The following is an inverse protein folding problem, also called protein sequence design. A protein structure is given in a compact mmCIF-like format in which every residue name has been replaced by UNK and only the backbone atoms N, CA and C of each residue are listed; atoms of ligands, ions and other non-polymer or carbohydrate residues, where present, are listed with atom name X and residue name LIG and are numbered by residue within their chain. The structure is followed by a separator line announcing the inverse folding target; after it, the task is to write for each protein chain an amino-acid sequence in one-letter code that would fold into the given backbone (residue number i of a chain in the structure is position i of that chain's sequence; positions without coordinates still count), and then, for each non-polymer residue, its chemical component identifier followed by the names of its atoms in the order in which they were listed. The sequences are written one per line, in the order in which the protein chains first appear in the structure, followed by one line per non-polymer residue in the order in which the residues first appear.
data_IF_157739877108
#
_entry.id   IF_157739877108
#
_cell.length_a   1.000
_cell.length_b   1.000
_cell.length_c   1.000
_cell.angle_alpha   90.00
_cell.angle_beta   90.00
_cell.angle_gamma   90.00
#
_symmetry.space_group_name_H-M   'P 1'
#
loop_
_entity.id
_entity.type
_entity.pdbx_description
1 polymer ?
#
# COMPACT_ATOMS: atom_id res chain seq x y z
N UNK A 1 31.02 11.20 4.29
CA UNK A 1 31.13 11.98 3.01
C UNK A 1 32.22 12.48 2.76
N UNK A 2 33.28 12.46 3.56
CA UNK A 2 34.31 13.51 3.20
C UNK A 2 35.38 12.95 2.26
N UNK A 3 35.25 10.97 2.01
CA UNK A 3 36.32 10.71 1.04
C UNK A 3 35.52 11.05 -0.70
N UNK A 4 34.50 11.05 -1.18
CA UNK A 4 34.17 11.51 -2.21
C UNK A 4 33.98 13.19 -2.49
N UNK A 5 34.50 14.10 -0.93
CA UNK A 5 34.86 15.66 -1.68
C UNK A 5 35.66 15.76 -1.74
N UNK A 6 36.09 15.15 -1.00
CA UNK A 6 38.54 15.36 -1.10
C UNK A 6 38.39 14.76 -2.92
N UNK A 7 38.14 13.62 -3.08
CA UNK A 7 38.46 12.92 -4.58
C UNK A 7 38.03 13.95 -5.55
N UNK A 8 36.78 14.82 -5.47
CA UNK A 8 36.22 15.69 -6.20
C UNK A 8 37.08 16.62 -6.39
N UNK A 9 37.31 17.58 -5.19
CA UNK A 9 38.31 18.55 -5.06
C UNK A 9 39.61 18.23 -5.49
N UNK A 10 40.51 16.73 -5.52
CA UNK A 10 41.55 16.26 -6.04
C UNK A 10 41.42 16.68 -7.66
N UNK A 11 40.76 16.25 -7.86
CA UNK A 11 40.36 16.82 -9.52
C UNK A 11 41.42 15.21 -10.29
N UNK A 12 42.01 14.43 -9.55
CA UNK A 12 42.94 13.40 -10.22
C UNK A 12 42.42 12.30 -10.90
N UNK A 13 42.38 11.48 -11.63
CA UNK A 13 41.79 10.00 -12.23
C UNK A 13 41.83 9.52 -11.05
N UNK A 14 40.88 8.09 -10.79
CA UNK A 14 40.54 7.46 -9.77
C UNK A 14 41.44 6.69 -9.09
N UNK A 15 42.67 6.08 -10.35
CA UNK A 15 42.96 5.03 -10.12
C UNK A 15 44.37 5.94 -9.45
N UNK A 16 45.07 7.23 -9.54
CA UNK A 16 46.13 8.21 -9.28
C UNK A 16 45.64 8.40 -7.37
N UNK A 17 44.19 8.66 -7.80
CA UNK A 17 43.71 8.77 -5.74
C UNK A 17 43.71 7.95 -4.79
N UNK A 18 43.34 6.97 -5.65
CA UNK A 18 43.33 5.24 -4.98
C UNK A 18 44.66 4.99 -4.28
N UNK A 19 45.77 5.26 -5.56
CA UNK A 19 47.28 5.06 -4.89
C UNK A 19 47.64 6.00 -4.07
N UNK A 20 47.34 7.03 -3.77
CA UNK A 20 47.67 7.55 -3.28
C UNK A 20 47.11 7.66 -1.23
N UNK A 21 46.02 7.16 -1.65
CA UNK A 21 45.34 7.12 0.00
C UNK A 21 45.28 5.80 0.09
N UNK A 22 45.26 4.98 -0.74
CA UNK A 22 46.17 3.17 -0.37
C UNK A 22 44.33 2.45 -0.52
N UNK A 23 43.40 3.27 -1.41
CA UNK A 23 41.77 2.49 -1.50
C UNK A 23 42.20 1.99 -2.73
N UNK A 24 41.52 0.96 -2.78
CA UNK A 24 40.78 0.09 -4.25
C UNK A 24 40.16 1.20 -4.70
N UNK A 25 40.01 0.98 -6.09
CA UNK A 25 39.03 1.59 -7.21
C UNK A 25 37.92 0.99 -7.14
N UNK A 26 37.45 0.15 -6.81
CA UNK A 26 36.45 -0.71 -6.52
C UNK A 26 35.50 0.09 -5.84
N UNK A 27 36.08 -0.09 -4.35
CA UNK A 27 35.34 0.66 -3.15
C UNK A 27 34.99 2.47 -3.66
N UNK A 28 36.38 2.98 -4.36
CA UNK A 28 36.06 4.93 -4.56
C UNK A 28 34.54 4.55 -5.69
N UNK A 29 34.48 3.25 -6.64
CA UNK A 29 33.35 3.14 -7.36
C UNK A 29 31.96 2.89 -7.03
N UNK A 30 32.24 1.92 -5.50
CA UNK A 30 30.69 1.72 -5.05
C UNK A 30 30.20 3.05 -4.20
N UNK A 31 31.29 3.70 -3.81
CA UNK A 31 30.69 4.87 -2.98
C UNK A 31 30.19 6.07 -3.94
N UNK A 32 30.80 5.74 -5.17
CA UNK A 32 30.30 7.39 -5.74
C UNK A 32 28.75 6.94 -6.73
N UNK A 33 28.64 5.35 -6.70
CA UNK A 33 27.57 4.97 -7.11
C UNK A 33 26.53 4.70 -6.20
N UNK A 34 26.72 4.62 -4.56
CA UNK A 34 25.49 5.14 -3.57
C UNK A 34 25.73 6.48 -3.50
N UNK A 35 26.29 7.12 -3.92
CA UNK A 35 26.02 8.75 -3.83
C UNK A 35 24.94 9.36 -5.04
N UNK A 36 25.31 8.70 -5.94
CA UNK A 36 24.28 8.97 -7.18
C UNK A 36 23.01 8.32 -6.57
N UNK A 37 22.83 7.11 -6.15
CA UNK A 37 21.58 6.74 -5.76
C UNK A 37 21.22 7.18 -4.25
N UNK A 38 21.60 7.62 -3.53
CA UNK A 38 20.86 9.17 -2.48
C UNK A 38 20.75 10.19 -3.07
N UNK A 39 21.77 10.90 -4.08
CA UNK A 39 20.75 12.10 -4.59
C UNK A 39 19.54 11.36 -5.88
N UNK A 40 19.64 10.62 -6.48
CA UNK A 40 18.34 10.15 -6.99
C UNK A 40 16.98 9.89 -5.80
N UNK A 41 17.58 9.01 -4.49
CA UNK A 41 16.40 9.25 -3.75
C UNK A 41 16.38 10.90 -2.57
N UNK A 42 16.11 11.95 -3.87
CA UNK A 42 15.30 13.15 -3.60
C UNK A 42 13.80 12.53 -2.91
N UNK A 43 13.52 12.92 -1.68
CA UNK A 43 12.75 12.28 -1.06
C UNK A 43 11.19 12.00 -2.10
N UNK A 44 10.92 11.13 -2.15
CA UNK A 44 10.47 10.02 -2.74
C UNK A 44 8.99 10.90 -1.72
N UNK A 45 7.46 11.71 -2.06
CA UNK A 45 6.88 11.81 -1.28
C UNK A 45 6.44 10.55 -0.43
N UNK A 46 6.38 10.74 1.12
CA UNK A 46 5.81 9.74 1.46
C UNK A 46 4.70 8.92 1.15
N UNK A 47 4.41 7.90 1.30
CA UNK A 47 3.45 7.19 0.46
C UNK A 47 2.20 7.84 1.23
N UNK A 48 1.41 8.45 0.08
CA UNK A 48 0.47 9.41 0.32
C UNK A 48 -0.54 8.14 0.46
N UNK A 49 -1.64 8.69 1.71
CA UNK A 49 -2.83 7.35 0.99
C UNK A 49 -3.83 8.57 0.35
N UNK A 50 -4.15 7.76 -1.13
CA UNK A 50 -5.05 8.68 -2.23
C UNK A 50 -6.44 7.48 -1.92
N UNK A 51 -7.64 8.93 -1.48
CA UNK A 51 -8.90 8.13 -1.66
C UNK A 51 -9.50 7.99 -2.63
N UNK A 52 -9.77 6.50 -2.23
CA UNK A 52 -10.70 5.83 -3.76
C UNK A 52 -12.22 6.03 -3.75
N UNK A 53 -12.71 7.08 -4.25
CA UNK A 53 -13.98 7.12 -4.36
C UNK A 53 -14.50 5.32 -5.22
N UNK A 54 -15.14 5.09 -4.56
CA UNK A 54 -16.17 3.89 -5.33
C UNK A 54 -16.90 4.37 -5.27
N UNK A 55 -17.15 4.53 -6.60
CA UNK A 55 -18.65 4.88 -7.73
C UNK A 55 -19.26 3.77 -7.49
N UNK A 56 -19.38 3.08 -6.59
CA UNK A 56 -20.54 2.40 -7.13
C UNK A 56 -21.22 2.48 -7.85
N UNK A 57 -21.67 1.43 -9.04
CA UNK A 57 -22.17 2.06 -10.54
C UNK A 57 -23.44 1.89 -10.43
N UNK A 58 -24.28 2.63 -9.93
CA UNK A 58 -25.79 3.53 -10.19
C UNK A 58 -26.27 3.21 -11.51
N UNK A 59 -25.99 2.36 -11.49
CA UNK A 59 -26.66 1.46 -12.68
C UNK A 59 -27.68 0.86 -11.88
N UNK A 60 -29.48 1.15 -12.02
CA UNK A 60 -30.06 0.97 -11.06
C UNK A 60 -30.41 0.84 -9.83
N UNK A 61 -31.43 1.64 -9.09
CA UNK A 61 -32.13 1.68 -8.10
C UNK A 61 -31.70 2.31 -7.19
N UNK A 62 -31.63 4.13 -7.19
CA UNK A 62 -32.12 4.71 -6.39
C UNK A 62 -33.80 4.18 -6.49
N UNK A 63 -34.41 3.15 -5.90
CA UNK A 63 -35.55 2.74 -5.51
C UNK A 63 -35.47 1.74 -3.97
N UNK A 64 -36.08 3.02 -3.07
CA UNK A 64 -36.66 2.41 -1.73
C UNK A 64 -35.82 0.77 -1.34
N UNK A 65 -34.84 0.79 -1.15
CA UNK A 65 -33.77 -0.59 -0.20
C UNK A 65 -34.65 -0.49 1.11
N UNK A 66 -35.41 -0.32 1.47
CA UNK A 66 -36.38 -0.65 3.10
C UNK A 66 -35.65 -2.17 3.18
N UNK A 67 -34.99 -2.07 2.90
CA UNK A 67 -33.95 -4.06 3.67
C UNK A 67 -33.64 -4.06 4.58
N UNK A 68 -33.75 -4.70 5.54
CA UNK A 68 -33.51 -4.62 7.02
C UNK A 68 -32.50 -5.66 6.53
N UNK A 69 -30.88 -5.12 7.53
CA UNK A 69 -30.39 -6.71 7.67
C UNK A 69 -30.09 -7.36 8.67
N UNK A 70 -30.34 -8.62 8.60
CA UNK A 70 -30.24 -9.61 10.07
C UNK A 70 -29.28 -10.19 10.22
N UNK A 71 -28.58 -10.35 11.25
CA UNK A 71 -27.13 -11.08 11.72
C UNK A 71 -27.22 -12.68 12.71
N UNK A 72 -27.40 -13.50 12.07
CA UNK A 72 -26.87 -14.33 13.26
C UNK A 72 -25.88 -15.34 13.27
N UNK A 73 -25.22 -15.07 14.41
CA UNK A 73 -23.55 -15.75 13.82
C UNK A 73 -22.74 -15.08 12.73
N UNK A 74 -21.94 -16.17 12.27
CA UNK A 74 -21.77 -15.74 10.73
C UNK A 74 -22.15 -14.94 9.31
N UNK A 75 -23.83 -15.99 9.53
CA UNK A 75 -25.09 -15.56 8.42
C UNK A 75 -25.43 -14.37 8.29
N UNK A 76 -25.59 -13.80 7.49
CA UNK A 76 -26.54 -12.31 7.43
C UNK A 76 -27.45 -12.60 5.94
N UNK A 77 -28.51 -11.65 6.25
CA UNK A 77 -29.86 -12.07 5.66
C UNK A 77 -30.02 -10.61 5.15
N UNK A 78 -30.79 -10.45 4.24
CA UNK A 78 -31.29 -9.56 3.85
C UNK A 78 -33.16 -9.35 3.82
N UNK A 79 -33.80 -8.76 4.84
CA UNK A 79 -35.08 -8.79 4.33
C UNK A 79 -35.47 -7.49 3.90
N UNK A 80 -36.10 -8.18 2.65
CA UNK A 80 -37.09 -6.82 2.09
C UNK A 80 -38.40 -6.80 2.85
N UNK A 81 -39.25 -5.14 2.50
CA UNK A 81 -40.59 -4.91 3.01
C UNK A 81 -41.68 -6.08 2.50
N UNK A 82 -41.58 -7.10 1.51
CA UNK A 82 -42.59 -7.79 1.03
C UNK A 82 -42.07 -9.62 1.59
N UNK A 83 -41.28 -9.47 2.61
CA UNK A 83 -40.97 -10.53 3.54
C UNK A 83 -42.17 -11.75 3.87
N UNK A 84 -41.83 -12.96 3.99
CA UNK A 84 -43.24 -13.84 4.04
C UNK A 84 -42.24 -14.08 5.73
N UNK A 85 -42.76 -13.45 6.86
CA UNK A 85 -42.90 -13.85 8.39
C UNK A 85 -42.37 -15.01 8.89
N UNK A 86 -43.38 -16.18 8.43
CA UNK A 86 -42.98 -17.17 9.04
C UNK A 86 -42.21 -17.87 8.44
N UNK A 87 -41.45 -18.09 7.02
CA UNK A 87 -40.41 -18.19 6.91
C UNK A 87 -39.05 -17.58 7.32
N UNK A 88 -38.96 -16.16 7.34
CA UNK A 88 -37.93 -15.48 8.01
C UNK A 88 -37.83 -15.81 9.68
N UNK A 89 -38.72 -16.75 9.84
CA UNK A 89 -38.50 -17.09 11.49
C UNK A 89 -37.97 -18.33 11.62
N UNK A 90 -38.64 -19.02 10.50
CA UNK A 90 -38.37 -21.10 10.40
C UNK A 90 -36.51 -20.59 10.02
N UNK A 91 -36.10 -20.11 8.88
CA UNK A 91 -34.86 -19.66 9.11
C UNK A 91 -34.00 -19.30 9.94
N UNK A 92 -33.75 -18.30 11.03
CA UNK A 92 -33.50 -17.83 11.88
C UNK A 92 -33.35 -18.75 12.95
N UNK A 93 -34.82 -19.21 12.97
CA UNK A 93 -34.38 -20.57 14.16
C UNK A 93 -33.48 -21.75 13.56
N UNK A 94 -33.82 -21.95 12.63
CA UNK A 94 -32.29 -22.88 12.09
C UNK A 94 -31.31 -22.79 11.44
N UNK A 95 -31.06 -21.26 12.09
CA UNK A 95 -29.31 -20.56 12.08
C UNK A 95 -28.96 -20.34 13.44
N UNK A 96 -29.64 -20.27 14.16
CA UNK A 96 -29.58 -20.38 15.60
C UNK A 96 -29.50 -21.73 16.32
N UNK A 97 -29.97 -23.04 15.83
CA UNK A 97 -29.17 -24.24 16.45
C UNK A 97 -28.57 -24.82 15.57
N UNK A 98 -27.46 -24.04 14.90
CA UNK A 98 -26.31 -24.20 13.64
C UNK A 98 -25.37 -23.53 14.42
N UNK A 99 -25.31 -22.71 15.12
CA UNK A 99 -24.38 -21.68 15.55
C UNK A 99 -24.37 -21.86 17.36
#
# INVERSE_FOLDING_TARGET
MERIATYRASGKTMKAWCAEQGLSVDQLKYWLYKAKKKEDLSPAAPPAFRPVNVISQEGTEKASSHSLWVQVGSARIAVTPSFEPQLLRDVVRTLETLC
#
